data_IF_335855641306
#
_entry.id   IF_335855641306
#
_cell.length_a   1.000
_cell.length_b   1.000
_cell.length_c   1.000
_cell.angle_alpha   90.00
_cell.angle_beta   90.00
_cell.angle_gamma   90.00
#
_symmetry.space_group_name_H-M   'P 1'
#
loop_
_entity.id
_entity.type
_entity.pdbx_description
1 polymer ?
#
# COMPACT_ATOMS: atom_id res chain seq x y z
N UNK A 1 -16.95 16.70 21.55
CA UNK A 1 -15.81 17.24 20.42
C UNK A 1 -16.16 16.22 19.11
N UNK A 2 -16.37 16.79 17.88
CA UNK A 2 -16.36 16.35 16.74
C UNK A 2 -15.19 15.90 16.13
N UNK A 3 -14.97 14.86 16.00
CA UNK A 3 -13.30 14.54 15.39
C UNK A 3 -13.87 14.92 13.67
N UNK A 4 -13.07 15.74 13.66
CA UNK A 4 -12.73 15.50 11.91
C UNK A 4 -11.82 15.10 11.46
N UNK A 5 -11.62 14.45 11.07
CA UNK A 5 -10.05 13.82 10.45
C UNK A 5 -9.95 13.92 9.36
N UNK A 6 -8.91 14.80 8.67
CA UNK A 6 -8.44 15.42 7.72
C UNK A 6 -7.56 14.35 7.08
N UNK A 7 -8.40 13.34 6.31
CA UNK A 7 -7.64 12.75 5.91
C UNK A 7 -7.10 12.95 4.57
N UNK A 8 -5.72 13.25 4.40
CA UNK A 8 -5.23 13.33 3.03
C UNK A 8 -5.60 12.24 1.84
N UNK A 9 -6.29 13.33 0.72
CA UNK A 9 -6.65 12.95 -0.13
C UNK A 9 -5.15 12.74 -1.55
N UNK A 10 -4.62 12.14 -1.38
CA UNK A 10 -3.91 11.59 -2.49
C UNK A 10 -3.49 11.34 -4.40
N UNK A 11 -4.51 11.88 -4.61
CA UNK A 11 -5.00 11.82 -6.03
C UNK A 11 -3.78 12.52 -7.02
N UNK A 12 -2.91 10.82 -7.50
CA UNK A 12 -2.00 11.03 -8.34
C UNK A 12 -2.52 11.15 -10.11
N UNK A 13 -2.63 12.37 -10.88
CA UNK A 13 -2.80 11.79 -11.75
C UNK A 13 -1.30 12.00 -12.93
N UNK A 14 -1.33 10.39 -13.67
CA UNK A 14 -0.44 9.97 -14.28
C UNK A 14 -1.22 9.54 -15.75
N UNK A 15 -1.12 10.02 -16.83
CA UNK A 15 -1.64 9.78 -18.14
C UNK A 15 -0.14 8.97 -18.57
N UNK A 16 -0.58 7.68 -19.30
CA UNK A 16 0.51 7.05 -20.47
C UNK A 16 -0.51 6.40 -21.18
N UNK A 17 0.07 6.40 -22.39
CA UNK A 17 -0.64 5.73 -23.76
C UNK A 17 -0.15 4.20 -23.60
N UNK A 18 -1.09 3.04 -23.84
CA UNK A 18 -1.01 1.64 -24.08
C UNK A 18 -0.09 1.50 -25.20
N UNK A 19 0.80 0.46 -24.54
CA UNK A 19 1.55 -0.88 -25.30
C UNK A 19 1.46 -2.04 -24.54
N UNK A 20 1.19 -2.98 -25.39
CA UNK A 20 1.11 -4.56 -24.49
C UNK A 20 2.29 -4.68 -24.20
N UNK A 21 2.84 -4.33 -23.04
CA UNK A 21 3.65 -5.44 -22.45
C UNK A 21 3.47 -6.47 -21.17
N UNK A 22 4.15 -7.51 -20.69
CA UNK A 22 3.74 -7.71 -20.06
C UNK A 22 3.73 -7.23 -18.71
N UNK A 23 2.77 -6.78 -17.51
CA UNK A 23 2.38 -5.54 -16.83
C UNK A 23 3.52 -5.85 -15.64
N UNK A 24 4.46 -5.19 -15.91
CA UNK A 24 5.45 -4.72 -14.50
C UNK A 24 4.94 -4.02 -13.57
N UNK A 25 4.40 -4.14 -13.06
CA UNK A 25 3.95 -3.30 -11.73
C UNK A 25 4.99 -2.73 -11.24
N UNK A 26 4.72 -1.53 -10.95
CA UNK A 26 6.05 0.06 -10.19
C UNK A 26 5.47 0.10 -8.81
N UNK A 27 6.16 0.17 -7.74
CA UNK A 27 5.94 0.62 -6.58
C UNK A 27 6.77 1.33 -6.25
N UNK A 28 6.37 2.81 -6.30
CA UNK A 28 7.37 4.13 -6.23
C UNK A 28 6.75 4.83 -4.77
N UNK A 29 7.86 4.76 -3.72
CA UNK A 29 8.06 5.36 -2.69
C UNK A 29 7.81 7.02 -2.92
N UNK A 30 7.17 7.80 -1.98
CA UNK A 30 6.91 9.50 -1.85
C UNK A 30 6.23 9.38 -0.11
N UNK A 31 6.13 10.95 0.03
CA UNK A 31 5.97 11.38 1.54
C UNK A 31 5.24 12.68 0.60
N UNK A 32 4.02 13.00 1.51
CA UNK A 32 2.78 14.23 1.62
C UNK A 32 3.39 14.78 2.89
N UNK A 33 4.29 16.05 3.01
CA UNK A 33 4.76 16.53 3.97
C UNK A 33 4.58 17.97 4.00
N UNK A 34 3.61 18.62 3.75
CA UNK A 34 3.31 20.18 3.53
C UNK A 34 3.85 21.38 4.44
N UNK A 35 3.95 20.91 5.99
CA UNK A 35 4.02 21.40 6.93
C UNK A 35 5.85 21.27 7.54
N UNK A 36 6.11 20.25 6.43
CA UNK A 36 8.09 20.32 6.39
C UNK A 36 8.48 19.88 8.07
N UNK A 37 7.42 18.94 8.29
CA UNK A 37 8.01 18.32 9.50
C UNK A 37 9.52 17.66 9.74
N UNK A 38 9.57 16.64 8.71
CA UNK A 38 10.61 15.68 8.83
C UNK A 38 10.32 14.49 9.41
N UNK A 39 9.49 14.01 9.75
CA UNK A 39 8.51 12.81 10.55
C UNK A 39 8.03 11.63 9.46
N UNK A 40 8.43 11.75 8.05
CA UNK A 40 7.90 10.58 7.34
C UNK A 40 9.23 10.52 6.37
N UNK A 41 9.47 9.16 6.17
CA UNK A 41 9.95 8.48 5.05
C UNK A 41 9.61 7.66 4.40
N UNK A 42 9.69 7.35 2.96
CA UNK A 42 9.71 6.58 1.73
C UNK A 42 11.27 6.38 1.55
N UNK A 43 11.02 4.27 0.97
CA UNK A 43 12.17 4.33 -0.06
C UNK A 43 12.26 2.82 0.79
N UNK A 44 13.25 2.30 -0.55
CA UNK A 44 13.25 0.93 -0.48
C UNK A 44 14.78 0.99 0.06
N UNK A 45 15.05 0.10 1.24
CA UNK A 45 15.73 -0.14 1.73
C UNK A 45 16.66 -1.67 1.44
N UNK A 46 18.14 -2.28 1.09
CA UNK A 46 18.10 -2.82 0.72
C UNK A 46 18.89 -3.88 2.19
N UNK A 47 18.82 -5.26 2.36
CA UNK A 47 19.18 -5.89 3.33
C UNK A 47 17.91 -5.94 4.18
N UNK A 48 16.86 -5.85 3.82
CA UNK A 48 15.89 -5.18 4.97
C UNK A 48 14.87 -6.35 5.16
N UNK A 49 14.33 -7.27 3.78
CA UNK A 49 13.58 -8.20 3.17
C UNK A 49 13.61 -8.76 3.19
N UNK A 50 12.98 -9.60 2.96
CA UNK A 50 13.01 -11.71 2.58
C UNK A 50 13.95 -11.50 1.34
N UNK A 51 14.22 -12.89 1.44
CA UNK A 51 15.37 -13.31 0.12
C UNK A 51 14.40 -13.34 -1.68
N UNK A 52 15.12 -12.21 -2.24
CA UNK A 52 15.13 -12.12 -3.54
C UNK A 52 15.17 -13.28 -4.17
N UNK A 53 14.31 -13.90 -5.93
CA UNK A 53 14.23 -14.83 -6.54
C UNK A 53 15.51 -14.84 -7.06
N UNK A 54 15.28 -13.65 -7.54
CA UNK A 54 16.55 -12.75 -8.18
C UNK A 54 17.82 -11.86 -7.83
N UNK A 55 18.57 -11.82 -7.09
CA UNK A 55 19.64 -11.34 -6.70
C UNK A 55 19.82 -12.02 -5.46
N UNK A 56 20.54 -10.68 -4.32
CA UNK A 56 20.90 -10.90 -2.98
C UNK A 56 20.78 -9.43 -2.38
N UNK A 57 19.46 -9.00 -2.77
CA UNK A 57 19.34 -7.10 -2.48
C UNK A 57 18.12 -7.52 -1.32
N UNK A 58 17.49 -8.64 -1.01
CA UNK A 58 15.99 -8.55 -0.16
C UNK A 58 16.26 -7.04 0.11
N UNK A 59 15.61 -6.36 -0.16
CA UNK A 59 14.50 -5.59 -0.26
C UNK A 59 13.29 -5.09 0.14
N UNK A 60 13.27 -4.14 1.14
CA UNK A 60 12.06 -4.03 1.74
C UNK A 60 11.32 -2.37 1.41
N UNK A 61 10.35 -2.34 1.12
CA UNK A 61 9.54 -0.67 1.49
C UNK A 61 9.21 -0.38 2.75
N UNK A 62 10.26 0.18 3.09
CA UNK A 62 10.20 0.91 4.24
C UNK A 62 8.80 2.27 4.17
N UNK A 63 7.81 2.87 5.00
CA UNK A 63 7.35 3.78 4.96
C UNK A 63 7.43 3.87 7.01
N UNK A 64 7.39 5.28 6.98
CA UNK A 64 7.71 5.65 8.61
C UNK A 64 7.11 7.13 8.49
N UNK A 65 6.34 7.36 9.66
CA UNK A 65 5.89 8.38 10.26
C UNK A 65 6.20 8.64 11.74
N UNK A 66 7.30 9.43 12.04
CA UNK A 66 8.20 9.41 13.49
C UNK A 66 7.22 10.84 14.00
N UNK A 67 6.05 10.73 14.63
CA UNK A 67 5.05 11.27 15.24
C UNK A 67 4.02 10.96 15.17
N UNK A 68 3.11 11.83 15.77
CA UNK A 68 1.67 11.49 16.23
C UNK A 68 0.94 11.38 14.75
N UNK A 69 0.03 10.67 14.67
CA UNK A 69 -1.27 10.53 14.14
C UNK A 69 -2.02 12.00 13.40
N UNK A 70 -2.31 12.93 14.24
CA UNK A 70 -2.88 13.84 14.21
C UNK A 70 -1.88 14.85 13.07
N UNK A 71 -0.16 14.84 13.32
CA UNK A 71 0.20 15.57 12.42
C UNK A 71 -0.03 15.18 10.42
N UNK A 72 -0.41 16.47 10.03
CA UNK A 72 -0.82 16.70 8.57
C UNK A 72 0.56 16.29 7.79
N UNK A 73 1.15 14.55 7.94
CA UNK A 73 2.37 14.52 7.15
C UNK A 73 1.94 12.74 7.34
N UNK A 74 2.65 11.86 5.75
CA UNK A 74 2.42 10.64 5.13
C UNK A 74 3.39 10.23 4.39
N UNK A 75 3.95 8.80 4.73
CA UNK A 75 4.62 8.28 3.76
C UNK A 75 3.50 7.69 3.22
N UNK A 76 4.19 7.19 1.37
CA UNK A 76 3.17 6.17 0.60
C UNK A 76 3.98 5.60 -0.13
N UNK A 77 3.09 4.67 -0.90
CA UNK A 77 4.14 4.37 -2.44
C UNK A 77 2.78 3.94 -3.21
N UNK A 78 3.09 4.69 -4.62
CA UNK A 78 1.93 4.71 -5.63
C UNK A 78 2.14 3.32 -6.29
N UNK A 79 1.19 2.72 -6.88
CA UNK A 79 1.16 1.40 -7.78
C UNK A 79 1.13 1.91 -9.11
N UNK A 80 2.34 1.67 -10.03
CA UNK A 80 2.01 2.06 -11.57
C UNK A 80 1.81 0.99 -11.86
N UNK A 81 1.01 1.04 -13.36
CA UNK A 81 0.48 0.18 -13.98
C UNK A 81 -0.86 -1.00 -13.79
N UNK A 82 -1.49 -0.29 -13.22
CA UNK A 82 -2.57 -0.95 -12.79
C UNK A 82 -3.84 -0.61 -13.23
N UNK A 83 -4.03 0.78 -13.72
CA UNK A 83 -5.20 1.37 -14.51
C UNK A 83 -5.55 0.33 -15.48
N UNK A 84 -6.72 0.44 -15.62
CA UNK A 84 -7.89 -0.80 -16.19
C UNK A 84 -7.80 -2.41 -15.65
N UNK A 85 -7.24 -2.51 -14.56
CA UNK A 85 -7.16 -3.70 -14.26
C UNK A 85 -8.11 -4.28 -12.97
N UNK A 86 -8.95 -5.54 -13.30
CA UNK A 86 -9.62 -6.80 -12.45
C UNK A 86 -9.03 -7.05 -11.55
N UNK A 87 -8.94 -6.44 -10.00
CA UNK A 87 -8.15 -6.86 -9.27
C UNK A 87 -8.76 -8.20 -8.54
N UNK A 88 -7.52 -8.94 -8.55
CA UNK A 88 -8.43 -10.61 -7.95
C UNK A 88 -7.62 -10.95 -6.78
N UNK A 89 -6.60 -9.81 -6.31
CA UNK A 89 -6.21 -9.78 -5.17
C UNK A 89 -5.61 -8.93 -4.50
N UNK A 90 -5.37 -8.45 -3.28
CA UNK A 90 -4.21 -7.48 -2.82
C UNK A 90 -3.36 -8.12 -1.57
N UNK A 91 -2.14 -7.92 -1.44
CA UNK A 91 -1.54 -8.55 -0.53
C UNK A 91 -0.04 -7.67 -0.16
N UNK A 92 0.73 -8.46 1.02
CA UNK A 92 2.33 -7.55 0.79
C UNK A 92 2.47 -8.50 2.11
N UNK A 93 3.78 -8.91 2.20
CA UNK A 93 4.44 -9.10 3.36
C UNK A 93 4.93 -8.16 3.94
N UNK A 94 4.31 -8.24 5.70
CA UNK A 94 4.71 -7.25 6.66
C UNK A 94 5.91 -7.84 7.71
N UNK A 95 6.57 -7.15 7.80
CA UNK A 95 7.65 -7.02 9.13
C UNK A 95 6.72 -7.08 10.48
N UNK A 96 7.36 -8.20 11.45
CA UNK A 96 6.27 -8.07 13.16
C UNK A 96 6.72 -7.27 13.53
N UNK A 97 8.00 -6.78 13.56
CA UNK A 97 8.25 -5.38 14.33
C UNK A 97 7.66 -3.95 13.97
N UNK A 98 7.01 -4.03 12.71
CA UNK A 98 6.42 -2.99 12.43
C UNK A 98 5.10 -2.64 12.97
N UNK A 99 4.40 -1.87 12.33
CA UNK A 99 2.98 -1.43 12.63
C UNK A 99 1.86 -2.26 11.35
N UNK A 100 0.93 -2.72 12.10
CA UNK A 100 -0.20 -3.08 11.35
C UNK A 100 -1.57 -2.73 12.06
N UNK A 101 -1.90 -1.58 11.73
CA UNK A 101 -3.46 -1.09 12.14
C UNK A 101 -4.36 -1.47 10.94
N UNK A 102 -5.49 -0.68 11.58
CA UNK A 102 -6.42 -0.38 11.11
C UNK A 102 -6.05 0.95 9.86
N UNK A 103 -5.41 1.76 10.56
CA UNK A 103 -5.43 3.05 9.20
C UNK A 103 -4.06 2.66 8.39
N UNK A 104 -2.92 2.12 9.02
CA UNK A 104 -1.96 1.88 8.62
C UNK A 104 -1.40 0.63 8.72
N UNK A 105 -0.45 0.26 7.61
CA UNK A 105 0.07 0.22 6.36
C UNK A 105 -1.40 -0.08 5.77
N UNK A 106 -1.99 0.83 4.79
CA UNK A 106 -3.02 0.21 3.86
C UNK A 106 -3.39 0.74 2.58
N UNK A 107 -3.45 -0.34 1.57
CA UNK A 107 -4.30 0.17 0.31
C UNK A 107 -5.32 0.86 -0.35
N UNK A 108 -4.57 1.86 -0.67
CA UNK A 108 -6.36 2.81 -0.85
C UNK A 108 -6.33 2.44 -3.07
N UNK A 109 -7.41 2.20 -2.85
CA UNK A 109 -7.91 1.97 -4.23
C UNK A 109 -9.22 2.57 -4.48
N UNK A 110 -8.62 3.72 -5.58
CA UNK A 110 -9.63 4.70 -6.44
C UNK A 110 -10.31 3.74 -7.61
N UNK A 111 -11.53 3.60 -8.04
CA UNK A 111 -12.43 2.83 -9.15
C UNK A 111 -12.17 4.46 -10.20
N UNK A 112 -12.80 4.21 -11.68
CA UNK A 112 -13.15 5.49 -12.11
C UNK A 112 -13.67 6.12 -12.45
N UNK A 113 -15.18 5.50 -11.05
CA UNK A 113 -16.33 6.72 -11.14
C UNK A 113 -16.02 7.45 -9.63
N UNK A 114 -14.78 7.65 -9.22
CA UNK A 114 -14.56 8.24 -8.25
C UNK A 114 -14.55 7.45 -6.85
N UNK A 115 -15.01 6.35 -6.45
CA UNK A 115 -15.21 5.78 -5.70
C UNK A 115 -13.42 5.13 -4.96
N UNK A 116 -14.12 5.08 -3.49
CA UNK A 116 -12.44 4.60 -2.72
C UNK A 116 -12.16 3.94 -1.58
N UNK A 117 -11.63 3.13 -1.65
CA UNK A 117 -11.63 2.27 -0.66
C UNK A 117 -10.02 1.77 0.16
N UNK A 118 -10.71 1.36 1.56
CA UNK A 118 -9.28 1.44 2.22
C UNK A 118 -9.55 0.10 2.26
N UNK A 119 -8.43 -1.08 2.54
CA UNK A 119 -7.72 -1.93 2.86
C UNK A 119 -6.61 -2.20 3.99
N UNK A 120 -6.93 -1.79 4.99
CA UNK A 120 -6.58 -1.62 6.54
C UNK A 120 -5.56 -3.23 6.93
N UNK A 121 -4.04 -3.09 6.81
CA UNK A 121 -3.27 -3.95 7.79
C UNK A 121 -4.19 -4.98 8.10
N UNK A 122 -4.56 -4.61 9.48
CA UNK A 122 -5.26 -5.73 10.41
C UNK A 122 -6.70 -6.23 10.21
N UNK A 123 -7.73 -5.80 9.09
CA UNK A 123 -8.56 -6.38 8.79
C UNK A 123 -7.91 -7.49 7.17
N UNK A 124 -7.07 -7.41 6.89
CA UNK A 124 -6.21 -8.70 6.04
C UNK A 124 -6.32 -9.93 6.83
N UNK A 125 -6.65 -10.96 6.14
CA UNK A 125 -6.18 -12.61 6.40
C UNK A 125 -4.63 -12.83 6.74
N UNK A 126 -4.68 -12.60 7.79
CA UNK A 126 -3.02 -13.14 8.07
C UNK A 126 -2.89 -14.85 7.45
N UNK A 127 -1.77 -14.78 6.76
CA UNK A 127 -1.19 -16.35 5.87
C UNK A 127 0.09 -16.53 6.69
N UNK A 128 0.38 -18.22 6.63
CA UNK A 128 1.31 -18.61 7.75
C UNK A 128 2.93 -18.03 6.60
N UNK A 129 3.87 -17.62 6.77
CA UNK A 129 5.17 -17.68 6.28
C UNK A 129 5.68 -18.59 6.61
N UNK A 130 5.63 -19.87 6.75
CA UNK A 130 6.55 -21.05 7.17
C UNK A 130 8.21 -20.83 7.33
N UNK A 131 8.31 -20.08 6.20
CA UNK A 131 9.98 -20.18 5.69
C UNK A 131 10.35 -18.63 5.97
N UNK A 132 9.58 -17.77 6.55
CA UNK A 132 10.12 -16.90 6.68
C UNK A 132 9.60 -15.99 8.14
N UNK A 133 10.21 -16.33 9.09
CA UNK A 133 10.36 -15.81 11.20
C UNK A 133 10.78 -14.23 11.11
N UNK A 134 9.34 -13.88 11.83
CA UNK A 134 9.81 -12.30 11.68
C UNK A 134 8.61 -11.77 10.65
N UNK A 135 8.02 -12.27 9.89
CA UNK A 135 7.42 -11.51 8.82
C UNK A 135 6.30 -12.11 8.73
N UNK A 136 4.93 -11.43 8.56
CA UNK A 136 3.31 -11.97 8.17
C UNK A 136 3.29 -11.86 6.89
N UNK A 137 2.51 -12.58 6.25
CA UNK A 137 1.81 -12.41 5.04
C UNK A 137 0.42 -11.98 5.10
N UNK A 138 -0.16 -10.97 4.41
CA UNK A 138 -1.45 -10.65 4.41
C UNK A 138 -2.10 -10.30 3.30
N UNK A 139 -3.47 -11.00 3.39
CA UNK A 139 -4.49 -10.95 2.10
C UNK A 139 -5.63 -10.14 2.44
N UNK A 140 -6.41 -9.33 1.15
CA UNK A 140 -7.59 -9.34 1.47
C UNK A 140 -8.59 -10.27 0.66
N UNK A 141 -9.71 -10.14 1.85
CA UNK A 141 -11.29 -10.56 0.81
C UNK A 141 -12.04 -9.79 0.19
N UNK A 142 -12.99 -10.22 -0.42
CA UNK A 142 -14.39 -9.76 -0.27
C UNK A 142 -15.11 -8.77 1.11
N UNK A 143 -15.71 -7.90 1.10
CA UNK A 143 -16.16 -7.62 2.75
C UNK A 143 -14.88 -6.70 3.36
N UNK A 144 -13.66 -7.16 3.61
CA UNK A 144 -12.55 -6.49 4.18
C UNK A 144 -11.93 -4.85 3.94
N UNK A 145 -12.56 -4.44 2.36
CA UNK A 145 -12.13 -3.23 2.07
C UNK A 145 -13.57 -2.59 2.89
N UNK A 146 -12.96 -1.26 3.46
CA UNK A 146 -13.78 0.28 4.29
C UNK A 146 -13.90 1.19 3.13
N UNK A 147 -15.17 1.79 2.92
CA UNK A 147 -15.16 3.06 2.22
C UNK A 147 -14.73 4.44 2.94
N UNK A 148 -14.28 5.43 2.36
CA UNK A 148 -13.93 6.68 2.23
C UNK A 148 -14.22 7.48 1.43
N UNK A 149 -14.55 8.62 1.98
CA UNK A 149 -15.29 9.28 3.26
C UNK A 149 -16.45 7.93 3.42
N UNK A 150 -17.16 7.95 4.96
CA UNK A 150 -18.03 6.85 4.81
C UNK A 150 -19.20 6.84 4.03
N UNK A 151 -19.48 6.25 3.30
CA UNK A 151 -20.40 5.88 2.59
C UNK A 151 -21.14 4.61 2.50
N UNK A 152 -22.22 5.05 1.62
CA UNK A 152 -23.23 3.47 1.36
C UNK A 152 -22.97 2.84 0.03
N UNK A 153 -21.77 2.48 0.24
CA UNK A 153 -21.12 1.85 -1.23
C UNK A 153 -20.15 0.62 -0.23
N UNK A 154 -19.88 -0.10 -0.98
CA UNK A 154 -18.99 -1.39 -0.64
C UNK A 154 -17.87 -1.77 -1.73
N UNK A 155 -16.94 -2.44 -1.52
CA UNK A 155 -16.12 -3.00 -2.42
C UNK A 155 -16.68 -4.02 -3.40
N UNK A 156 -16.78 -3.47 -4.76
CA UNK A 156 -17.31 -4.23 -5.61
C UNK A 156 -16.63 -5.80 -5.29
N UNK A 157 -16.04 -6.05 -5.57
CA UNK A 157 -15.49 -7.50 -4.91
C UNK A 157 -14.36 -7.63 -5.82
N UNK A 158 -13.34 -8.45 -5.80
CA UNK A 158 -12.19 -9.39 -6.17
C UNK A 158 -12.78 -10.08 -7.47
N UNK A 159 -12.26 -9.98 -8.98
CA UNK A 159 -12.21 -10.78 -9.83
C UNK A 159 -14.08 -10.33 -10.45
N UNK A 160 -14.20 -9.70 -9.91
CA UNK A 160 -16.07 -9.14 -11.09
C UNK A 160 -15.37 -8.22 -12.20
N UNK A 161 -15.84 -9.22 -13.05
CA UNK A 161 -15.70 -8.25 -14.65
C UNK A 161 -16.43 -6.82 -14.95
N UNK A 162 -15.62 -6.00 -15.83
CA UNK A 162 -16.23 -4.84 -15.56
C UNK A 162 -15.69 -3.88 -14.67
N UNK A 163 -15.75 -4.34 -13.22
CA UNK A 163 -15.05 -3.59 -12.46
C UNK A 163 -13.25 -3.32 -12.64
N UNK A 164 -12.96 -2.34 -12.93
CA UNK A 164 -11.55 -1.82 -12.94
C UNK A 164 -11.18 -1.03 -11.85
N UNK A 165 -9.79 -0.89 -11.48
CA UNK A 165 -9.21 -0.01 -10.86
C UNK A 165 -8.81 1.20 -11.64
N UNK A 166 -8.94 2.82 -10.97
CA UNK A 166 -7.93 3.82 -11.59
C UNK A 166 -6.58 3.65 -11.06
N UNK A 167 -6.16 3.76 -9.70
CA UNK A 167 -5.38 3.75 -9.14
C UNK A 167 -5.22 3.30 -7.98
N UNK A 168 -4.01 2.60 -7.58
CA UNK A 168 -3.62 2.19 -5.77
C UNK A 168 -2.49 2.98 -5.55
N UNK A 169 -2.59 2.61 -4.31
CA UNK A 169 -1.24 3.68 -3.24
C UNK A 169 -1.16 2.65 -1.84
N UNK A 170 -0.04 2.61 -1.34
CA UNK A 170 0.42 1.90 -0.29
C UNK A 170 0.58 3.40 0.73
N UNK A 171 -0.50 3.32 2.11
CA UNK A 171 -0.37 4.47 2.57
C UNK A 171 0.41 4.31 3.98
N UNK A 172 0.55 4.89 4.72
CA UNK A 172 1.21 4.93 6.08
C UNK A 172 1.25 6.53 6.69
N UNK A 173 -0.43 6.62 7.46
CA UNK A 173 -0.22 7.69 8.01
C UNK A 173 -0.58 7.90 9.30
N UNK A 174 -0.86 6.89 9.96
CA UNK A 174 -1.02 6.58 11.90
C UNK A 174 0.92 6.57 12.24
N UNK A 175 0.41 7.43 13.78
CA UNK A 175 1.54 8.19 14.10
C UNK A 175 2.32 7.02 15.15
N UNK A 176 3.74 7.36 16.31
CA UNK A 176 3.94 6.88 17.06
C UNK A 176 2.70 7.02 18.46
N UNK A 177 1.88 7.44 18.34
CA UNK A 177 0.38 7.45 19.25
C UNK A 177 -0.30 5.94 19.26
N UNK A 178 -0.18 5.01 17.81
CA UNK A 178 -1.24 4.17 17.26
C UNK A 178 -0.23 3.07 17.61
N UNK A 179 0.95 2.90 17.61
CA UNK A 179 1.99 1.33 16.84
C UNK A 179 3.56 2.19 16.68
N UNK A 180 4.29 1.13 16.59
CA UNK A 180 5.73 1.86 16.68
C UNK A 180 6.22 2.88 15.25
N UNK A 181 4.98 3.66 14.69
CA UNK A 181 5.55 4.54 13.71
C UNK A 181 6.03 4.26 12.34
N UNK A 182 6.34 3.35 12.11
CA UNK A 182 7.16 2.35 10.66
C UNK A 182 6.61 1.02 10.25
N UNK A 183 6.36 1.10 9.17
CA UNK A 183 6.35 -0.26 8.60
C UNK A 183 7.20 -0.80 7.38
N UNK A 184 7.68 -2.01 7.26
CA UNK A 184 8.66 -2.94 6.60
C UNK A 184 7.79 -3.55 5.88
N UNK A 185 7.40 -3.26 4.26
CA UNK A 185 6.87 -4.06 3.51
C UNK A 185 7.54 -4.68 2.28
N UNK A 186 7.03 -6.13 2.14
CA UNK A 186 7.68 -7.25 0.74
C UNK A 186 6.62 -7.36 0.38
N UNK A 187 7.27 -8.65 -1.07
CA UNK A 187 6.57 -9.32 -1.84
C UNK A 187 4.85 -8.32 -2.02
N UNK A 188 4.97 -6.99 -2.30
CA UNK A 188 3.47 -6.53 -2.68
C UNK A 188 2.93 -6.88 -4.00
N UNK A 189 1.59 -7.94 -3.39
CA UNK A 189 0.82 -8.43 -4.47
C UNK A 189 0.49 -8.01 -4.75
N UNK A 190 -0.50 -7.48 -6.76
CA UNK A 190 -1.13 -7.24 -6.91
C UNK A 190 -1.83 -8.48 -8.16
N UNK A 191 -2.68 -9.48 -8.33
CA UNK A 191 -3.25 -10.13 -8.50
C UNK A 191 -2.22 -11.68 -8.92
N UNK A 192 -1.11 -11.78 -7.46
CA UNK A 192 0.01 -13.11 -7.73
C UNK A 192 0.82 -12.18 -8.37
N UNK A 193 1.05 -11.09 -8.91
CA UNK A 193 2.15 -10.33 -9.35
C UNK A 193 2.96 -10.03 -8.25
N UNK A 194 4.26 -10.50 -7.64
CA UNK A 194 5.03 -9.79 -6.21
C UNK A 194 5.99 -9.09 -6.36
N UNK A 195 5.66 -7.85 -5.89
CA UNK A 195 7.07 -6.66 -5.80
C UNK A 195 7.56 -6.60 -4.87
N UNK A 196 8.78 -7.09 -4.58
CA UNK A 196 9.90 -7.07 -3.63
C UNK A 196 11.09 -5.93 -3.92
N UNK A 197 11.05 -5.02 -4.96
CA UNK A 197 12.19 -4.64 -5.28
C UNK A 197 11.84 -3.16 -6.11
N UNK A 198 12.44 -2.06 -6.16
CA UNK A 198 12.08 -0.89 -6.83
C UNK A 198 12.49 -1.73 -8.32
N UNK A 199 11.53 -1.26 -9.35
CA UNK A 199 11.54 -1.21 -10.70
C UNK A 199 12.95 -0.50 -11.24
N UNK A 200 13.60 -0.84 -11.91
CA UNK A 200 14.77 -0.30 -12.16
C UNK A 200 14.31 0.38 -13.78
N UNK A 201 13.97 1.42 -13.75
CA UNK A 201 13.73 1.99 -15.20
C UNK A 201 15.15 1.82 -16.05
N UNK A 202 15.19 0.88 -16.77
CA UNK A 202 16.37 0.81 -18.03
C UNK A 202 16.39 2.00 -18.50
N UNK A 203 17.66 3.05 -18.72
CA UNK A 203 17.36 4.14 -19.68
C UNK A 203 16.83 4.13 -20.99
#
# INVERSE_FOLDING_TARGET
MRWVALSAVVAALVSISSFGFATVFQVQPGVFDPDGTGIVTAQWIGRQGLPDDVGKANQALFLQKDGPTSANASAFAVIGGVEGLTLTELGFDYRNDGHCGAGAPRFNVTLPDGRYFFFGCVYGNPQVTESAPGWTRIRWKDGEGTVFPAGNYEWPGFGVSGVVVQSIAIVFDEGTDQGSGFAFLDNININGSLIGKPTVRTP
#
